data_IF_285254666983
#
_entry.id   IF_285254666983
#
_cell.length_a   1.000
_cell.length_b   1.000
_cell.length_c   1.000
_cell.angle_alpha   90.00
_cell.angle_beta   90.00
_cell.angle_gamma   90.00
#
_symmetry.space_group_name_H-M   'P 1'
#
loop_
_entity.id
_entity.type
_entity.pdbx_description
1 polymer ?
#
# COMPACT_ATOMS: atom_id res chain seq x y z
N UNK A 1 -5.35 20.65 -20.74
CA UNK A 1 -4.51 19.99 -19.63
C UNK A 1 -4.15 18.22 -20.23
N UNK A 2 -4.99 17.60 -21.55
CA UNK A 2 -5.12 16.37 -21.99
C UNK A 2 -3.39 16.62 -22.60
N UNK A 3 -2.55 17.01 -23.28
CA UNK A 3 -1.40 17.21 -23.70
C UNK A 3 -0.73 17.41 -22.96
N UNK A 4 -0.29 17.91 -21.78
CA UNK A 4 0.63 18.19 -20.78
C UNK A 4 0.64 16.66 -20.10
N UNK A 5 -0.15 15.46 -20.15
CA UNK A 5 -0.45 14.19 -19.51
C UNK A 5 1.11 13.58 -20.30
N UNK A 6 1.33 13.57 -21.81
CA UNK A 6 2.12 12.79 -22.02
C UNK A 6 3.87 13.74 -21.65
N UNK A 7 3.75 15.01 -21.16
CA UNK A 7 5.26 15.92 -20.85
C UNK A 7 5.46 15.39 -19.48
N UNK A 8 6.41 14.69 -18.94
CA UNK A 8 6.71 14.19 -17.89
C UNK A 8 7.60 15.47 -17.11
N UNK A 9 6.65 16.21 -16.45
CA UNK A 9 7.18 17.69 -16.01
C UNK A 9 7.00 17.24 -14.50
N UNK A 10 8.28 17.88 -13.70
CA UNK A 10 8.00 17.61 -12.71
C UNK A 10 6.87 17.84 -11.39
N UNK A 11 6.70 19.57 -11.76
CA UNK A 11 5.62 20.20 -11.57
C UNK A 11 3.86 19.39 -11.48
N UNK A 12 3.89 18.31 -12.20
CA UNK A 12 2.62 18.10 -12.12
C UNK A 12 2.71 16.32 -11.63
N UNK A 13 3.91 15.84 -10.93
CA UNK A 13 3.98 14.70 -10.31
C UNK A 13 3.25 15.53 -8.92
N UNK A 14 2.72 13.74 -8.39
CA UNK A 14 2.32 14.21 -6.94
C UNK A 14 3.37 14.32 -6.06
N UNK A 15 3.73 14.91 -4.83
CA UNK A 15 4.66 15.14 -4.05
C UNK A 15 3.86 14.88 -2.63
N UNK A 16 5.31 14.63 -1.53
CA UNK A 16 5.78 13.83 -0.60
C UNK A 16 6.50 14.39 0.06
N UNK A 17 6.54 15.65 1.31
CA UNK A 17 7.34 16.12 2.21
C UNK A 17 7.99 14.97 2.74
N UNK A 18 9.48 14.36 2.61
CA UNK A 18 9.95 13.40 3.60
C UNK A 18 10.45 14.94 4.84
N UNK A 19 10.05 14.87 5.55
CA UNK A 19 10.35 15.82 7.31
C UNK A 19 11.54 14.75 7.73
N UNK A 20 12.70 15.08 7.06
CA UNK A 20 13.51 14.54 8.39
C UNK A 20 13.66 14.98 9.60
N UNK A 21 13.52 14.61 10.92
CA UNK A 21 13.73 15.07 12.24
C UNK A 21 14.22 14.64 12.95
N UNK A 22 14.96 14.87 14.30
CA UNK A 22 15.81 14.43 14.99
C UNK A 22 14.65 13.14 16.01
N UNK A 23 15.05 12.41 16.68
CA UNK A 23 14.94 11.18 17.52
C UNK A 23 14.08 12.50 19.05
N UNK A 24 14.52 13.36 19.37
CA UNK A 24 13.76 13.91 20.24
C UNK A 24 12.83 14.72 19.61
N UNK A 25 12.45 14.80 18.81
CA UNK A 25 11.09 15.65 17.75
C UNK A 25 10.19 14.25 17.80
N UNK A 26 10.26 13.16 17.96
CA UNK A 26 9.68 12.06 17.91
C UNK A 26 9.03 11.63 19.36
N UNK A 27 9.86 11.96 20.44
CA UNK A 27 9.60 12.10 21.51
C UNK A 27 8.60 12.80 22.00
N UNK A 28 8.68 13.88 21.59
CA UNK A 28 8.62 15.33 22.63
C UNK A 28 6.85 15.19 21.39
N UNK A 29 6.94 14.63 20.94
CA UNK A 29 5.81 14.36 19.81
C UNK A 29 5.26 15.24 18.56
N UNK A 30 5.70 14.99 17.65
CA UNK A 30 5.98 15.62 16.09
C UNK A 30 5.33 16.95 15.65
N UNK A 31 3.85 16.46 16.18
CA UNK A 31 3.30 17.89 16.07
C UNK A 31 3.68 19.28 17.11
N UNK A 32 4.63 18.63 18.49
CA UNK A 32 5.02 19.91 18.66
C UNK A 32 5.90 20.55 18.25
N UNK A 33 6.68 20.27 16.88
CA UNK A 33 7.69 21.03 15.91
C UNK A 33 7.00 22.18 15.28
N UNK A 34 7.56 23.39 15.39
CA UNK A 34 7.07 24.59 14.16
C UNK A 34 7.45 24.21 13.03
N UNK A 35 8.63 23.46 12.69
CA UNK A 35 8.87 23.52 11.35
C UNK A 35 8.30 22.62 10.50
N UNK A 36 7.97 21.54 10.93
CA UNK A 36 6.70 20.63 10.73
C UNK A 36 5.46 20.81 10.29
N UNK A 37 5.00 21.67 11.24
CA UNK A 37 3.70 22.33 11.24
C UNK A 37 3.73 22.88 9.87
N UNK A 38 4.68 23.94 9.76
CA UNK A 38 4.88 24.96 8.42
C UNK A 38 5.04 24.12 6.93
N UNK A 39 5.53 22.77 7.30
CA UNK A 39 5.58 22.09 6.16
C UNK A 39 3.93 21.64 5.59
N UNK A 40 3.37 21.46 6.72
CA UNK A 40 2.41 20.59 6.79
C UNK A 40 1.28 21.65 6.19
N UNK A 41 1.25 23.35 7.01
CA UNK A 41 0.09 23.91 5.98
C UNK A 41 1.02 24.06 4.43
N UNK A 42 2.14 24.22 3.93
CA UNK A 42 2.63 24.38 2.83
C UNK A 42 2.07 23.15 1.63
N UNK A 43 2.16 21.76 2.39
CA UNK A 43 1.79 20.69 1.28
C UNK A 43 0.29 20.51 1.71
N UNK A 44 -0.84 21.05 2.66
CA UNK A 44 -2.19 20.96 2.48
C UNK A 44 -2.15 22.18 0.94
N UNK A 45 -1.65 23.42 0.93
CA UNK A 45 -2.01 24.19 0.31
C UNK A 45 -1.78 23.76 -1.52
N UNK A 46 -1.25 22.65 -1.14
CA UNK A 46 -0.49 21.95 -2.84
C UNK A 46 -0.93 21.01 -2.86
N UNK A 47 -1.61 20.09 -1.82
CA UNK A 47 -2.32 18.61 -2.32
C UNK A 47 -1.51 17.87 -2.20
N UNK A 48 -0.05 18.52 -1.55
CA UNK A 48 0.56 16.99 -1.11
C UNK A 48 0.42 16.62 0.20
N UNK A 49 1.47 15.40 0.39
CA UNK A 49 1.53 14.64 1.37
C UNK A 49 2.70 15.36 2.65
N UNK A 50 2.62 14.98 3.74
CA UNK A 50 3.66 14.67 5.13
C UNK A 50 4.00 13.73 5.25
N UNK A 51 5.76 13.51 5.26
CA UNK A 51 5.85 11.92 5.90
C UNK A 51 7.25 12.80 7.14
N UNK A 52 6.50 12.20 8.54
CA UNK A 52 7.89 12.75 9.61
C UNK A 52 8.71 10.95 9.20
N UNK A 53 10.09 11.46 9.55
CA UNK A 53 10.85 10.29 8.98
C UNK A 53 12.47 10.61 10.32
N UNK A 54 12.72 9.89 10.90
CA UNK A 54 13.99 9.86 11.70
C UNK A 54 14.97 9.44 10.84
N UNK A 55 15.93 9.83 9.67
CA UNK A 55 16.63 8.80 8.90
C UNK A 55 17.77 8.23 9.88
N UNK A 56 18.21 8.40 10.99
CA UNK A 56 19.24 7.75 12.24
C UNK A 56 18.38 6.74 12.60
N UNK A 57 17.16 6.78 13.37
CA UNK A 57 16.40 5.58 13.28
C UNK A 57 15.96 4.52 12.21
N UNK A 58 15.64 4.91 11.41
CA UNK A 58 15.44 4.20 10.10
C UNK A 58 17.12 3.49 9.70
N UNK A 59 18.01 3.88 10.06
CA UNK A 59 19.05 3.26 9.39
C UNK A 59 19.65 2.01 11.21
N UNK A 60 19.29 2.41 12.05
CA UNK A 60 19.43 1.62 13.03
C UNK A 60 18.25 0.31 12.58
N UNK A 61 16.90 0.41 12.50
CA UNK A 61 15.79 -0.11 12.73
C UNK A 61 16.16 -1.33 10.83
N UNK A 62 17.09 -0.44 10.16
CA UNK A 62 17.43 -1.20 8.95
C UNK A 62 18.20 -2.71 9.29
N UNK A 63 19.05 -2.71 10.50
CA UNK A 63 20.07 -3.83 10.84
C UNK A 63 19.44 -4.38 11.97
N UNK A 64 18.36 -4.28 12.39
CA UNK A 64 17.30 -4.99 13.60
C UNK A 64 16.98 -6.16 12.83
N UNK A 65 17.01 -7.39 13.21
CA UNK A 65 15.84 -8.74 12.80
C UNK A 65 14.55 -8.79 13.17
N UNK A 66 13.34 -9.28 12.50
CA UNK A 66 12.44 -8.74 12.97
C UNK A 66 11.69 -8.75 14.32
N UNK A 67 12.27 -9.34 14.93
CA UNK A 67 11.43 -9.40 16.38
C UNK A 67 12.21 -8.27 17.05
N UNK A 68 13.33 -7.71 17.05
CA UNK A 68 14.25 -6.97 17.53
C UNK A 68 13.50 -5.39 17.22
N UNK A 69 13.02 -5.31 15.82
CA UNK A 69 11.93 -4.54 15.13
C UNK A 69 11.03 -4.12 15.80
N UNK A 70 10.31 -5.12 15.85
CA UNK A 70 8.94 -5.04 16.86
C UNK A 70 8.86 -4.50 18.17
N UNK A 71 9.79 -4.83 18.68
CA UNK A 71 10.28 -4.20 20.43
C UNK A 71 10.51 -2.48 20.05
N UNK A 72 11.32 -2.45 19.00
CA UNK A 72 11.98 -1.17 18.87
C UNK A 72 11.39 -0.31 18.49
N UNK A 73 10.21 -0.21 17.57
CA UNK A 73 9.17 0.48 17.01
C UNK A 73 7.90 0.34 18.37
N UNK A 74 7.78 -0.59 19.05
CA UNK A 74 6.84 -0.70 19.74
C UNK A 74 7.26 0.67 21.60
N UNK A 75 8.51 0.64 21.71
CA UNK A 75 9.29 1.23 22.64
C UNK A 75 8.95 3.06 22.36
N UNK A 76 9.25 2.95 20.77
CA UNK A 76 9.51 4.02 20.48
C UNK A 76 7.99 4.74 19.83
N UNK A 77 6.71 4.06 20.54
CA UNK A 77 5.21 4.33 20.37
C UNK A 77 4.72 3.81 18.67
N UNK A 78 5.70 3.52 17.93
CA UNK A 78 5.17 3.46 16.29
C UNK A 78 5.01 2.03 16.01
N UNK A 79 3.88 2.38 15.50
CA UNK A 79 3.46 0.54 14.94
C UNK A 79 4.22 0.06 13.51
N UNK A 80 4.82 0.93 12.70
CA UNK A 80 5.57 0.89 11.32
C UNK A 80 6.96 1.67 11.00
N UNK A 81 7.37 1.08 10.29
CA UNK A 81 8.77 1.53 10.31
C UNK A 81 8.79 3.14 9.68
N UNK A 82 9.41 3.84 9.20
CA UNK A 82 9.29 5.21 7.94
C UNK A 82 9.29 4.77 6.67
N UNK A 83 10.15 3.65 6.59
CA UNK A 83 9.93 3.14 5.02
C UNK A 83 8.70 2.32 5.03
N UNK A 84 8.16 1.44 5.76
CA UNK A 84 6.74 1.39 5.48
C UNK A 84 5.41 1.96 5.04
N UNK A 85 5.53 3.01 5.93
CA UNK A 85 4.65 4.55 5.99
C UNK A 85 4.75 4.97 4.80
N UNK A 86 6.27 5.35 4.53
CA UNK A 86 6.66 5.80 3.09
C UNK A 86 6.36 5.21 1.80
N UNK A 87 5.83 3.39 1.95
CA UNK A 87 5.77 2.89 1.12
C UNK A 87 4.40 2.80 0.76
N UNK A 88 3.20 2.77 1.96
CA UNK A 88 1.84 3.18 2.42
C UNK A 88 1.97 4.31 1.56
N UNK A 89 2.24 5.27 1.88
CA UNK A 89 1.48 7.13 1.10
C UNK A 89 2.09 7.12 -0.33
N UNK A 90 2.71 6.46 -0.60
CA UNK A 90 3.19 6.37 -2.22
C UNK A 90 2.22 5.89 -3.02
N UNK A 91 1.79 4.63 -2.25
CA UNK A 91 0.50 3.37 -3.05
C UNK A 91 -0.45 4.57 -2.99
N UNK A 92 -1.31 4.96 -1.57
CA UNK A 92 -2.13 6.07 -1.92
C UNK A 92 -2.47 6.77 -2.59
N UNK A 93 -1.03 8.10 -2.48
CA UNK A 93 -0.29 9.17 -3.07
C UNK A 93 -0.54 8.43 -5.09
N UNK A 94 -0.45 7.99 -5.65
CA UNK A 94 -0.43 6.66 -6.83
C UNK A 94 -1.73 6.34 -7.14
N UNK A 95 -2.78 6.17 -6.29
CA UNK A 95 -4.03 5.32 -6.41
C UNK A 95 -4.07 3.87 -6.88
N UNK A 96 -2.60 3.27 -6.01
CA UNK A 96 -2.61 2.22 -6.30
C UNK A 96 -2.98 1.13 -5.34
N UNK A 97 -3.39 0.19 -5.50
CA UNK A 97 -3.61 -1.68 -4.67
C UNK A 97 -3.13 -2.47 -5.02
N UNK A 98 -3.14 -3.67 -4.08
CA UNK A 98 -2.43 -4.74 -4.53
C UNK A 98 -3.16 -5.67 -4.70
N UNK A 99 -3.68 -7.41 -5.01
CA UNK A 99 -4.44 -8.14 -5.07
C UNK A 99 -3.06 -9.21 -5.14
N UNK A 100 -3.43 -10.47 -4.57
CA UNK A 100 -2.82 -11.85 -4.83
C UNK A 100 -2.95 -12.90 -5.33
N UNK A 101 -3.11 -13.96 -6.09
CA UNK A 101 -2.44 -14.76 -6.59
C UNK A 101 -2.23 -15.40 -6.03
N UNK A 102 -3.05 -17.18 -5.48
CA UNK A 102 -2.47 -18.21 -4.46
C UNK A 102 -3.09 -19.54 -4.95
N UNK A 103 -1.95 -19.99 -6.24
CA UNK A 103 -1.85 -21.03 -6.65
C UNK A 103 -0.79 -22.05 -6.30
N UNK A 104 -0.78 -23.18 -6.86
CA UNK A 104 0.03 -24.24 -5.71
C UNK A 104 1.56 -23.71 -6.48
N UNK A 105 1.78 -23.73 -7.28
CA UNK A 105 3.26 -23.21 -8.15
C UNK A 105 3.49 -21.92 -7.17
N UNK A 106 2.74 -20.87 -7.41
CA UNK A 106 3.30 -19.49 -6.93
C UNK A 106 1.74 -19.13 -6.31
N UNK A 107 2.98 -17.95 -4.72
CA UNK A 107 2.00 -17.17 -4.32
C UNK A 107 2.54 -15.92 -5.23
N UNK A 108 1.66 -14.69 -5.15
CA UNK A 108 2.29 -13.46 -6.27
C UNK A 108 0.96 -12.30 -5.86
N UNK A 109 1.95 -10.97 -5.47
CA UNK A 109 1.06 -10.55 -4.99
C UNK A 109 1.41 -8.98 -6.54
N UNK A 110 0.41 -8.33 -7.19
CA UNK A 110 0.25 -7.71 -7.99
C UNK A 110 -0.37 -6.17 -7.98
N UNK A 111 0.41 -5.23 -8.39
CA UNK A 111 -0.12 -3.81 -8.25
C UNK A 111 -1.14 -3.50 -9.39
N UNK A 112 -1.93 -3.03 -9.07
CA UNK A 112 -2.75 -2.35 -10.23
C UNK A 112 -3.14 -0.53 -9.61
N UNK A 113 -3.86 -0.16 -10.66
CA UNK A 113 -4.82 0.97 -10.22
C UNK A 113 -5.79 1.00 -9.52
N UNK A 114 -6.55 1.51 -8.49
CA UNK A 114 -8.11 1.72 -8.11
C UNK A 114 -8.67 1.87 -8.90
N UNK A 115 -9.95 0.84 -8.88
CA UNK A 115 -10.84 1.14 -9.87
C UNK A 115 -10.25 0.37 -10.90
N UNK A 116 -9.56 -0.61 -11.15
CA UNK A 116 -9.09 -1.54 -12.15
C UNK A 116 -10.38 -2.84 -12.18
N UNK A 117 -10.83 -3.09 -12.89
CA UNK A 117 -11.66 -4.10 -12.86
C UNK A 117 -10.95 -5.58 -13.25
N UNK A 118 -11.83 -7.00 -13.04
CA UNK A 118 -11.24 -8.25 -12.80
C UNK A 118 -10.22 -8.25 -14.01
N UNK A 119 -10.66 -8.31 -15.20
CA UNK A 119 -10.35 -8.96 -16.71
C UNK A 119 -8.54 -7.98 -16.92
N UNK A 120 -8.97 -6.31 -16.68
CA UNK A 120 -7.70 -5.88 -16.69
C UNK A 120 -6.75 -6.11 -15.93
N UNK A 121 -7.38 -6.42 -13.89
CA UNK A 121 -6.46 -6.86 -13.40
C UNK A 121 -5.72 -8.42 -13.70
N UNK A 122 -6.57 -9.70 -14.62
CA UNK A 122 -5.86 -10.44 -14.68
C UNK A 122 -5.25 -10.15 -15.88
N UNK A 123 -5.22 -9.24 -16.86
CA UNK A 123 -4.41 -8.91 -17.75
C UNK A 123 -2.94 -8.18 -17.77
N UNK A 124 -2.61 -8.06 -16.11
CA UNK A 124 -1.54 -8.06 -15.45
C UNK A 124 -0.67 -9.32 -15.19
N UNK A 125 -1.03 -10.35 -15.15
CA UNK A 125 -0.89 -11.79 -15.04
C UNK A 125 -0.65 -12.05 -16.26
N UNK A 126 -1.57 -12.16 -17.43
CA UNK A 126 -0.69 -12.73 -18.54
C UNK A 126 -1.83 -11.93 -19.60
N UNK A 127 -1.81 -11.70 -20.89
CA UNK A 127 -2.69 -10.95 -21.88
C UNK A 127 -3.92 -11.97 -22.42
N UNK A 128 -3.75 -13.29 -22.15
CA UNK A 128 -4.72 -14.22 -22.80
C UNK A 128 -5.95 -14.22 -21.25
N UNK A 129 -5.50 -14.17 -19.97
CA UNK A 129 -6.46 -13.99 -19.29
C UNK A 129 -7.21 -13.20 -19.67
N UNK A 130 -6.83 -11.83 -19.33
CA UNK A 130 -7.94 -10.47 -19.64
C UNK A 130 -8.80 -10.99 -21.05
N UNK A 131 -8.18 -11.41 -21.96
CA UNK A 131 -9.06 -11.76 -23.27
C UNK A 131 -10.23 -13.05 -22.87
N UNK A 132 -9.69 -14.08 -22.21
CA UNK A 132 -10.47 -15.03 -21.83
C UNK A 132 -11.28 -15.01 -20.52
N UNK A 133 -10.98 -14.11 -19.30
CA UNK A 133 -11.72 -13.70 -18.80
C UNK A 133 -13.26 -14.13 -18.76
N UNK A 134 -14.07 -14.43 -17.52
CA UNK A 134 -15.27 -14.98 -17.15
C UNK A 134 -15.16 -14.80 -16.19
N UNK A 135 -14.72 -15.85 -14.98
CA UNK A 135 -15.11 -14.87 -13.63
C UNK A 135 -13.53 -15.36 -12.78
N UNK A 136 -13.89 -14.91 -11.82
CA UNK A 136 -12.75 -15.12 -10.66
C UNK A 136 -13.11 -15.65 -9.40
N UNK A 137 -13.06 -16.52 -8.49
CA UNK A 137 -12.87 -16.67 -7.42
C UNK A 137 -12.14 -15.71 -5.96
N UNK A 138 -12.83 -14.93 -5.39
CA UNK A 138 -11.93 -13.73 -5.02
C UNK A 138 -12.61 -14.00 -3.36
N UNK A 139 -11.69 -13.95 -2.66
CA UNK A 139 -11.56 -14.11 -1.31
C UNK A 139 -10.81 -12.45 -0.73
N UNK A 140 -11.17 -12.11 0.47
CA UNK A 140 -10.30 -11.26 0.70
C UNK A 140 -8.94 -11.52 2.04
N UNK A 141 -7.85 -11.08 2.00
CA UNK A 141 -7.27 -11.42 2.52
C UNK A 141 -7.31 -11.45 3.69
N UNK A 142 -8.01 -10.74 4.66
CA UNK A 142 -8.56 -10.96 6.18
C UNK A 142 -9.07 -12.33 6.19
N UNK A 143 -9.92 -12.53 5.38
CA UNK A 143 -11.53 -13.50 5.94
C UNK A 143 -10.17 -14.97 5.60
N UNK A 144 -9.47 -14.56 4.45
CA UNK A 144 -8.63 -16.14 4.15
C UNK A 144 -7.80 -16.51 5.40
N UNK A 145 -7.35 -15.50 6.20
CA UNK A 145 -6.12 -15.97 7.34
C UNK A 145 -6.94 -16.04 8.27
N UNK A 146 -8.05 -15.51 8.57
CA UNK A 146 -9.11 -15.85 9.90
C UNK A 146 -9.80 -17.02 9.68
N UNK A 147 -9.42 -17.58 8.47
CA UNK A 147 -10.25 -18.71 8.10
C UNK A 147 -9.21 -20.19 8.24
N UNK A 148 -8.03 -19.68 8.19
CA UNK A 148 -7.10 -20.45 8.47
C UNK A 148 -6.97 -21.28 6.79
N UNK A 149 -7.00 -21.01 5.74
CA UNK A 149 -7.21 -21.21 4.44
C UNK A 149 -8.31 -20.94 3.49
N UNK A 150 -8.27 -21.04 1.98
CA UNK A 150 -9.12 -21.87 1.46
C UNK A 150 -10.38 -22.37 1.59
N UNK A 151 -10.08 -23.90 1.91
CA UNK A 151 -11.27 -24.92 2.10
C UNK A 151 -12.39 -23.76 3.08
N UNK A 152 -11.58 -23.85 4.01
CA UNK A 152 -12.73 -23.36 5.35
C UNK A 152 -13.32 -21.96 5.18
N UNK A 153 -12.46 -20.64 4.37
CA UNK A 153 -13.36 -19.59 3.80
C UNK A 153 -14.43 -20.21 2.72
N UNK A 154 -14.32 -21.31 1.83
CA UNK A 154 -15.24 -21.93 1.16
C UNK A 154 -16.41 -22.47 1.64
N UNK A 155 -16.53 -23.32 2.78
CA UNK A 155 -17.65 -23.80 3.69
C UNK A 155 -18.43 -22.74 4.45
N UNK A 156 -16.94 -21.40 4.95
CA UNK A 156 -18.54 -20.31 5.41
C UNK A 156 -18.34 -19.44 4.36
N UNK A 157 -18.62 -19.25 3.06
CA UNK A 157 -19.12 -19.06 1.83
C UNK A 157 -18.75 -17.36 1.99
N UNK A 158 -17.37 -17.51 2.41
CA UNK A 158 -16.62 -16.18 2.10
C UNK A 158 -15.93 -16.23 0.62
N UNK A 159 -16.01 -17.33 -0.14
CA UNK A 159 -15.37 -16.75 -1.42
C UNK A 159 -16.42 -16.69 -2.33
N UNK A 160 -16.08 -15.85 -2.83
CA UNK A 160 -17.37 -14.94 -3.61
C UNK A 160 -16.83 -15.16 -5.62
N UNK A 161 -18.01 -15.66 -6.11
CA UNK A 161 -17.70 -15.68 -7.65
C UNK A 161 -17.85 -14.38 -8.45
N UNK A 162 -16.57 -13.65 -9.06
CA UNK A 162 -16.71 -12.08 -9.22
C UNK A 162 -16.82 -12.59 -10.92
N UNK A 163 -17.85 -11.47 -11.37
CA UNK A 163 -17.39 -11.50 -12.91
C UNK A 163 -17.29 -9.87 -13.71
N UNK A 164 -17.07 -10.01 -14.71
CA UNK A 164 -16.20 -9.32 -15.63
C UNK A 164 -16.24 -7.37 -14.98
N UNK A 165 -17.67 -7.04 -14.34
CA UNK A 165 -17.65 -5.79 -14.00
C UNK A 165 -17.34 -5.74 -12.63
N UNK A 166 -16.60 -6.92 -12.19
CA UNK A 166 -15.68 -6.49 -10.44
C UNK A 166 -14.91 -5.32 -10.43
N UNK A 167 -15.25 -4.50 -9.44
CA UNK A 167 -13.99 -3.61 -9.29
C UNK A 167 -13.07 -4.40 -8.65
N UNK A 168 -11.62 -4.70 -8.70
CA UNK A 168 -10.58 -5.63 -7.28
C UNK A 168 -10.48 -4.04 -6.30
N UNK A 169 -10.38 -5.01 -5.28
CA UNK A 169 -10.32 -4.25 -3.99
C UNK A 169 -8.38 -5.12 -3.95
N UNK A 170 -8.34 -4.06 -2.75
CA UNK A 170 -6.91 -4.40 -1.78
C UNK A 170 -7.11 -5.42 -0.90
N UNK A 171 -6.00 -5.93 -1.36
CA UNK A 171 -5.99 -7.28 -0.29
C UNK A 171 -6.95 -8.53 -0.75
N UNK A 172 -7.61 -8.62 -2.08
CA UNK A 172 -8.03 -9.29 -2.38
C UNK A 172 -7.52 -10.61 -2.99
N UNK A 173 -7.80 -12.01 -2.57
CA UNK A 173 -6.96 -12.78 -2.91
C UNK A 173 -7.73 -13.62 -4.21
N UNK A 174 -7.10 -14.21 -5.19
CA UNK A 174 -7.89 -14.50 -6.62
C UNK A 174 -6.95 -16.06 -6.87
N UNK A 175 -8.02 -16.65 -7.08
CA UNK A 175 -8.04 -18.33 -7.77
C UNK A 175 -8.22 -18.29 -9.54
#
# INVERSE_FOLDING_TARGET
QEYLKEVSLLTIKPVIYACNMGEDDFNAGIESNPFYKAVEEIAATEGAETLPICAEMEAEIAQLDEDEKAMFLSDMGLEKSGLDRLIKKSYSLLGLISYLTAGKPEVRAWTIKKGTKAPQAAGKIHTDFERGFIRAEVVSFDDLVACGGMTAAKEKGLVRSEGKEYVMQDGDVVL
#
